data_IF_512081452953
#
_entry.id   IF_512081452953
#
_cell.length_a   1.000
_cell.length_b   1.000
_cell.length_c   1.000
_cell.angle_alpha   90.00
_cell.angle_beta   90.00
_cell.angle_gamma   90.00
#
_symmetry.space_group_name_H-M   'P 1'
#
loop_
_entity.id
_entity.type
_entity.pdbx_description
1 polymer ?
#
# COMPACT_ATOMS: atom_id res chain seq x y z
N UNK A 1 -37.45 -28.89 -7.44
CA UNK A 1 -35.95 -28.45 -7.71
C UNK A 1 -35.28 -27.52 -8.13
N UNK A 2 -35.38 -27.19 -9.57
CA UNK A 2 -34.95 -25.73 -10.00
C UNK A 2 -35.09 -24.59 -9.68
N UNK A 3 -36.44 -24.13 -9.02
CA UNK A 3 -36.76 -23.42 -8.75
C UNK A 3 -36.39 -22.75 -7.02
N UNK A 4 -35.89 -23.94 -6.44
CA UNK A 4 -35.13 -24.05 -5.11
C UNK A 4 -34.10 -23.77 -5.33
N UNK A 5 -33.40 -23.72 -6.62
CA UNK A 5 -32.11 -23.93 -6.57
C UNK A 5 -31.84 -22.03 -6.98
N UNK A 6 -32.95 -21.62 -7.75
CA UNK A 6 -32.91 -20.60 -8.24
C UNK A 6 -32.86 -19.47 -6.82
N UNK A 7 -33.57 -19.91 -6.35
CA UNK A 7 -34.03 -18.81 -4.96
C UNK A 7 -32.75 -18.87 -3.90
N UNK A 8 -32.16 -20.00 -3.40
CA UNK A 8 -30.67 -19.99 -3.03
C UNK A 8 -29.72 -19.60 -3.80
N UNK A 9 -29.46 -19.39 -4.91
CA UNK A 9 -28.48 -18.68 -5.85
C UNK A 9 -28.50 -17.20 -5.73
N UNK A 10 -29.66 -16.49 -5.86
CA UNK A 10 -30.37 -15.47 -5.84
C UNK A 10 -29.65 -14.88 -4.19
N UNK A 11 -29.87 -15.67 -2.89
CA UNK A 11 -30.00 -15.62 -1.51
C UNK A 11 -28.42 -15.09 -1.73
N UNK A 12 -27.62 -16.48 -2.01
CA UNK A 12 -26.26 -16.20 -1.51
C UNK A 12 -25.79 -15.07 -2.30
N UNK A 13 -26.18 -14.63 -3.79
CA UNK A 13 -25.04 -13.61 -4.12
C UNK A 13 -25.82 -12.20 -3.35
N UNK A 14 -27.06 -11.75 -2.94
CA UNK A 14 -27.65 -10.92 -2.44
C UNK A 14 -26.61 -10.72 -0.74
N UNK A 15 -26.40 -12.21 -0.51
CA UNK A 15 -25.62 -12.23 1.00
C UNK A 15 -24.04 -11.69 0.74
N UNK A 16 -23.54 -12.17 -0.17
CA UNK A 16 -22.06 -11.52 -0.46
C UNK A 16 -22.35 -10.34 -1.39
N UNK A 17 -22.90 -9.65 -1.71
CA UNK A 17 -22.61 -8.40 -2.43
C UNK A 17 -23.26 -7.37 -1.02
N UNK A 18 -24.07 -7.32 -0.06
CA UNK A 18 -23.81 -7.11 1.21
C UNK A 18 -22.76 -6.96 2.02
N UNK A 19 -22.22 -8.23 2.23
CA UNK A 19 -21.05 -8.51 3.02
C UNK A 19 -19.78 -7.40 2.20
N UNK A 20 -19.80 -7.57 1.00
CA UNK A 20 -18.37 -6.54 0.05
C UNK A 20 -18.95 -5.29 0.48
N UNK A 21 -19.96 -4.84 0.44
CA UNK A 21 -20.39 -3.54 0.76
C UNK A 21 -19.92 -2.94 2.21
N UNK A 22 -20.42 -4.08 2.82
CA UNK A 22 -20.06 -3.65 4.40
C UNK A 22 -18.57 -3.74 4.30
N UNK A 23 -17.41 -4.54 3.85
CA UNK A 23 -16.35 -4.41 3.87
C UNK A 23 -15.66 -3.45 3.28
N UNK A 24 -16.22 -3.19 2.42
CA UNK A 24 -15.49 -1.35 1.42
C UNK A 24 -16.06 -0.44 2.38
N UNK A 25 -16.82 -0.17 3.30
CA UNK A 25 -17.25 1.11 3.82
C UNK A 25 -16.35 0.93 5.04
N UNK A 26 -16.72 -0.29 5.88
CA UNK A 26 -15.66 -0.19 7.20
C UNK A 26 -14.41 -0.73 7.21
N UNK A 27 -14.00 -0.90 6.04
CA UNK A 27 -12.02 -1.60 5.50
C UNK A 27 -12.30 -3.00 6.52
N UNK A 28 -11.14 -3.10 5.94
CA UNK A 28 -10.08 -4.51 6.04
C UNK A 28 -9.02 -4.24 6.27
N UNK A 29 -8.15 -3.80 7.75
CA UNK A 29 -6.91 -3.54 7.33
C UNK A 29 -6.27 -4.39 7.63
N UNK A 30 -4.94 -4.38 7.11
CA UNK A 30 -3.93 -5.22 6.94
C UNK A 30 -3.44 -5.39 8.66
N UNK A 31 -2.84 -6.34 8.93
CA UNK A 31 -2.65 -7.26 10.20
C UNK A 31 -1.21 -7.90 10.16
N UNK A 32 -0.33 -7.27 10.45
CA UNK A 32 1.21 -8.13 10.41
C UNK A 32 1.23 -8.43 9.13
N UNK A 33 1.72 -9.66 8.75
CA UNK A 33 1.36 -10.16 7.66
C UNK A 33 0.58 -10.60 7.09
N UNK A 34 -0.67 -10.54 7.52
CA UNK A 34 -2.08 -10.76 7.22
C UNK A 34 -2.13 -9.72 6.15
N UNK A 35 -2.93 -9.36 4.98
CA UNK A 35 -3.36 -9.09 4.02
C UNK A 35 -4.17 -8.27 4.65
N UNK A 36 -4.94 -6.92 4.04
CA UNK A 36 -6.13 -6.76 4.16
C UNK A 36 -6.84 -6.22 3.16
N UNK A 37 -7.89 -5.38 2.66
CA UNK A 37 -8.64 -5.07 2.02
C UNK A 37 -9.21 -3.74 1.63
N UNK A 38 -9.96 -3.45 1.30
CA UNK A 38 -10.37 -1.23 1.42
C UNK A 38 -9.60 -0.96 2.96
N UNK A 39 -9.13 -0.02 2.62
CA UNK A 39 -8.66 0.76 3.72
C UNK A 39 -9.47 2.07 3.82
N UNK A 40 -10.18 2.30 5.11
CA UNK A 40 -11.58 3.22 5.26
C UNK A 40 -10.61 4.42 5.98
N UNK A 41 -11.44 5.33 5.74
CA UNK A 41 -10.44 6.95 6.45
C UNK A 41 -11.36 8.06 5.49
N UNK A 42 -10.86 8.96 6.03
CA UNK A 42 -11.15 10.47 4.72
C UNK A 42 -10.12 10.70 4.84
N UNK A 43 -10.84 11.25 3.17
CA UNK A 43 -10.17 11.39 1.97
C UNK A 43 -9.70 12.34 2.07
N UNK A 44 -8.49 12.78 1.51
CA UNK A 44 -7.75 14.00 1.62
C UNK A 44 -7.44 14.35 -0.01
N UNK A 45 -8.00 15.60 -0.32
CA UNK A 45 -8.06 16.06 -1.62
C UNK A 45 -7.27 16.98 -2.50
N UNK A 46 -6.45 17.45 -1.33
CA UNK A 46 -5.63 18.61 -1.64
C UNK A 46 -4.06 17.80 -1.93
N UNK A 47 -3.52 18.43 -2.84
CA UNK A 47 -2.17 17.85 -3.01
C UNK A 47 -1.26 17.85 -1.94
N UNK A 48 -0.67 17.02 -1.41
CA UNK A 48 0.52 17.49 -0.59
C UNK A 48 2.13 17.43 -0.91
N UNK A 49 2.49 18.45 -0.93
CA UNK A 49 3.80 19.56 -1.05
C UNK A 49 5.19 18.66 -0.26
N UNK A 50 4.78 18.51 0.99
CA UNK A 50 5.96 17.59 2.32
C UNK A 50 5.22 16.53 2.36
N UNK A 51 5.97 15.92 2.96
CA UNK A 51 5.35 14.30 3.16
C UNK A 51 6.27 13.93 4.86
N UNK A 52 6.77 15.42 5.76
CA UNK A 52 7.31 15.04 6.75
C UNK A 52 6.86 14.75 7.85
N UNK A 53 5.44 14.84 7.77
CA UNK A 53 4.88 15.05 8.99
C UNK A 53 4.56 13.02 9.07
N UNK A 54 4.76 12.48 8.24
CA UNK A 54 4.22 10.49 8.29
C UNK A 54 5.98 10.10 8.82
N UNK A 55 7.12 11.01 9.24
CA UNK A 55 7.94 10.41 10.39
C UNK A 55 7.62 10.65 11.65
N UNK A 56 6.58 11.14 11.88
CA UNK A 56 5.65 11.16 13.24
C UNK A 56 4.78 9.42 12.95
N UNK A 57 4.74 8.94 12.36
CA UNK A 57 4.14 7.68 12.00
C UNK A 57 4.81 6.27 11.60
N UNK A 58 5.18 5.42 12.47
CA UNK A 58 5.86 3.87 12.60
C UNK A 58 5.70 3.18 11.43
N UNK A 59 4.60 2.98 10.97
CA UNK A 59 3.94 1.94 9.89
C UNK A 59 2.75 3.49 9.56
N UNK A 60 2.69 3.04 8.02
CA UNK A 60 1.62 3.64 7.20
C UNK A 60 0.59 2.31 6.63
N UNK A 61 -0.72 2.21 6.15
CA UNK A 61 -1.13 1.12 4.99
C UNK A 61 -1.08 1.64 3.84
N UNK A 62 -0.53 0.82 2.65
CA UNK A 62 -0.59 1.04 1.34
C UNK A 62 -1.43 -0.14 0.83
N UNK A 63 -2.45 0.62 -0.06
CA UNK A 63 -3.44 -0.12 -0.95
C UNK A 63 -3.36 -0.39 -2.09
N UNK A 64 -3.15 -1.52 -3.01
CA UNK A 64 -3.00 -1.57 -4.28
C UNK A 64 -4.48 -2.34 -4.80
N UNK A 65 -4.19 -1.98 -6.25
CA UNK A 65 -5.47 -2.40 -7.23
C UNK A 65 -4.50 -3.96 -7.62
N UNK A 66 -5.76 -4.63 -7.22
CA UNK A 66 -5.77 -6.20 -7.97
C UNK A 66 -6.42 -6.41 -9.13
N UNK A 67 -5.98 -7.37 -10.13
CA UNK A 67 -6.89 -7.80 -11.67
C UNK A 67 -8.37 -8.40 -10.88
N UNK A 68 -8.71 -8.76 -10.19
CA UNK A 68 -10.58 -9.03 -9.79
C UNK A 68 -11.21 -7.96 -8.94
N UNK A 69 -10.64 -6.64 -8.98
CA UNK A 69 -11.33 -5.48 -8.13
C UNK A 69 -11.74 -5.37 -6.67
N UNK A 70 -10.98 -6.46 -5.94
CA UNK A 70 -11.09 -6.44 -4.84
C UNK A 70 -9.51 -5.96 -4.43
N UNK A 71 -9.37 -4.62 -3.72
CA UNK A 71 -8.02 -4.15 -3.66
C UNK A 71 -7.02 -4.88 -2.49
N UNK A 72 -5.99 -5.35 -2.23
CA UNK A 72 -4.97 -5.93 -1.42
C UNK A 72 -4.23 -4.68 -0.48
N UNK A 73 -4.70 -4.42 0.98
CA UNK A 73 -3.52 -3.38 1.40
C UNK A 73 -2.29 -4.16 2.09
N UNK A 74 -1.50 -3.25 2.51
CA UNK A 74 -0.52 -4.02 3.20
C UNK A 74 0.33 -2.96 4.28
N UNK A 75 0.57 -3.08 5.40
CA UNK A 75 1.44 -2.49 6.27
C UNK A 75 2.91 -1.98 5.31
N UNK A 76 3.23 -0.95 5.41
CA UNK A 76 4.79 -0.84 4.80
C UNK A 76 5.01 0.05 5.65
N UNK A 77 6.72 -0.05 5.38
CA UNK A 77 7.73 0.89 6.31
C UNK A 77 7.64 2.42 5.47
N UNK A 78 8.62 3.33 5.97
CA UNK A 78 8.47 4.23 5.11
C UNK A 78 9.44 5.61 5.61
N UNK A 79 10.28 6.17 4.93
CA UNK A 79 11.01 7.47 5.37
C UNK A 79 10.81 8.61 4.39
N UNK A 80 11.08 9.82 5.07
CA UNK A 80 11.36 11.30 4.07
C UNK A 80 12.41 11.66 3.74
N UNK A 81 12.34 11.81 2.75
CA UNK A 81 13.95 12.63 2.62
C UNK A 81 13.46 13.88 1.09
N UNK A 82 13.88 15.32 1.94
CA UNK A 82 14.00 16.66 1.44
C UNK A 82 11.99 16.67 0.78
N UNK A 83 11.35 16.18 2.21
CA UNK A 83 9.86 16.41 1.82
C UNK A 83 8.87 15.44 0.90
N UNK A 84 9.92 14.06 0.59
CA UNK A 84 9.23 13.33 -0.47
C UNK A 84 8.96 11.80 0.18
N UNK A 85 8.13 11.18 -0.63
CA UNK A 85 8.05 10.22 0.11
C UNK A 85 8.21 8.68 -0.18
N UNK A 86 9.29 8.01 0.36
CA UNK A 86 9.42 7.12 -0.19
C UNK A 86 8.96 5.91 0.76
N UNK A 87 8.36 4.23 0.12
CA UNK A 87 7.72 3.05 0.40
C UNK A 87 8.88 2.08 0.00
N UNK A 88 8.70 1.19 1.61
CA UNK A 88 10.00 -0.02 1.83
C UNK A 88 9.10 -1.09 1.20
N UNK A 89 9.73 -2.20 -0.15
CA UNK A 89 9.31 -3.04 -0.32
C UNK A 89 10.89 -4.13 0.15
N UNK A 90 10.59 -4.47 1.29
CA UNK A 90 12.07 -5.61 1.76
C UNK A 90 12.15 -6.88 1.23
N UNK A 91 13.48 -7.16 1.18
CA UNK A 91 13.20 -8.77 0.25
C UNK A 91 14.10 -9.14 1.54
N UNK A 92 13.89 -10.20 2.56
CA UNK A 92 14.64 -10.95 3.63
C UNK A 92 16.20 -11.95 3.14
N UNK A 93 15.07 -12.74 2.04
CA UNK A 93 15.53 -14.07 1.51
C UNK A 93 16.20 -13.84 -0.03
N UNK A 94 16.51 -12.25 -0.57
CA UNK A 94 16.53 -12.00 -1.74
C UNK A 94 15.22 -12.08 -2.91
N UNK A 95 15.51 -12.10 -3.82
CA UNK A 95 14.54 -11.69 -5.00
C UNK A 95 14.94 -10.78 -6.07
N UNK A 96 14.33 -10.90 -6.72
CA UNK A 96 14.07 -10.10 -7.72
C UNK A 96 12.72 -8.77 -7.47
N UNK A 97 12.82 -7.77 -8.15
CA UNK A 97 11.81 -6.99 -8.19
C UNK A 97 11.11 -6.99 -9.25
N UNK A 98 9.88 -7.27 -9.37
CA UNK A 98 8.54 -6.87 -8.93
C UNK A 98 7.95 -8.78 -8.15
N UNK A 99 8.83 -9.30 -8.04
CA UNK A 99 8.16 -11.16 -8.00
C UNK A 99 8.00 -11.44 -6.16
N UNK A 100 8.56 -11.07 -5.23
CA UNK A 100 8.49 -11.67 -4.60
C UNK A 100 7.72 -10.98 -3.43
N UNK A 101 6.49 -9.99 -3.88
CA UNK A 101 5.51 -9.27 -3.05
C UNK A 101 4.13 -9.21 -4.36
N UNK A 102 3.11 -9.44 -3.89
CA UNK A 102 2.08 -8.91 -4.32
C UNK A 102 1.60 -8.38 -4.88
N UNK A 103 1.42 -7.19 -3.88
CA UNK A 103 1.26 -5.40 -3.82
C UNK A 103 2.87 -5.05 -4.94
N UNK A 104 3.55 -5.36 -5.26
CA UNK A 104 4.58 -5.25 -6.22
C UNK A 104 4.47 -5.03 -7.46
N UNK A 105 3.87 -6.46 -7.81
CA UNK A 105 2.94 -6.77 -9.23
C UNK A 105 1.86 -6.34 -9.45
N UNK A 106 1.36 -5.59 -8.46
CA UNK A 106 -0.19 -4.78 -8.39
C UNK A 106 0.55 -3.61 -9.00
N UNK A 107 1.37 -2.95 -8.46
CA UNK A 107 2.13 -1.39 -8.74
C UNK A 107 2.94 -1.69 -10.40
N UNK A 108 3.26 -2.58 -10.83
CA UNK A 108 3.92 -2.42 -11.84
C UNK A 108 2.46 -2.48 -12.80
N UNK A 109 1.40 -3.32 -12.45
CA UNK A 109 0.75 -3.31 -13.69
C UNK A 109 -0.06 -1.99 -13.66
N UNK A 110 -0.56 -1.40 -12.25
CA UNK A 110 -0.96 0.20 -11.89
C UNK A 110 -0.73 0.69 -11.17
N UNK A 111 0.03 1.88 -11.39
CA UNK A 111 0.86 2.46 -9.95
C UNK A 111 -0.05 3.25 -9.57
N UNK A 112 -1.14 3.22 -9.57
CA UNK A 112 -2.11 3.83 -8.72
C UNK A 112 -2.38 3.23 -7.10
N UNK A 113 -2.18 4.18 -5.80
CA UNK A 113 -2.04 3.84 -4.81
C UNK A 113 -3.18 4.47 -4.02
N UNK A 114 -3.62 3.76 -2.53
CA UNK A 114 -3.85 4.80 -1.95
C UNK A 114 -3.26 4.30 -0.32
N UNK A 115 -3.20 5.35 0.38
CA UNK A 115 -1.90 5.38 1.58
C UNK A 115 -3.11 5.47 2.29
N UNK A 116 -3.03 4.72 3.79
CA UNK A 116 -3.71 5.36 4.98
C UNK A 116 -2.75 5.57 5.83
N UNK A 117 -2.48 7.26 6.50
CA UNK A 117 -1.22 7.56 7.50
C UNK A 117 -2.48 8.24 8.62
N UNK A 118 -2.52 8.24 9.94
CA UNK A 118 -3.15 9.05 10.51
C UNK A 118 -4.47 8.64 10.80
N UNK A 119 -5.27 7.79 10.06
CA UNK A 119 -6.47 7.92 9.32
C UNK A 119 -7.18 8.56 8.71
N UNK A 120 -6.21 9.81 7.83
CA UNK A 120 -6.51 9.96 6.56
C UNK A 120 -6.22 9.03 5.27
N UNK A 121 -6.68 9.26 3.98
CA UNK A 121 -6.56 8.60 3.30
C UNK A 121 -5.79 9.68 1.73
N UNK A 122 -4.87 8.96 1.45
CA UNK A 122 -4.12 9.67 -0.34
C UNK A 122 -4.30 8.98 -1.01
N UNK A 123 -4.97 9.48 -2.29
CA UNK A 123 -4.55 8.87 -3.48
C UNK A 123 -3.83 9.24 -4.25
N UNK A 124 -2.42 8.48 -4.39
CA UNK A 124 -0.85 8.64 -5.34
C UNK A 124 -0.60 8.25 -6.27
N UNK A 125 0.37 8.10 -6.88
CA UNK A 125 1.35 7.35 -7.88
C UNK A 125 2.03 7.04 -6.97
N UNK A 126 2.98 5.95 -7.72
CA UNK A 126 3.92 5.21 -6.70
C UNK A 126 5.11 5.43 -8.24
N UNK A 127 6.31 5.29 -8.31
CA UNK A 127 7.23 4.80 -9.36
C UNK A 127 8.62 3.90 -8.10
N UNK A 128 8.99 3.09 -9.13
CA UNK A 128 9.87 2.52 -8.81
C UNK A 128 12.02 3.24 -8.67
N UNK A 129 12.52 3.45 -7.75
CA UNK A 129 13.32 4.07 -7.87
C UNK A 129 14.88 2.92 -8.01
N UNK A 130 15.79 3.54 -9.18
CA UNK A 130 16.61 2.52 -9.29
C UNK A 130 17.70 3.11 -9.51
N UNK A 131 17.78 4.39 -8.92
CA UNK A 131 18.94 5.15 -9.22
C UNK A 131 19.50 5.31 -7.10
N UNK A 132 20.80 4.92 -7.32
CA UNK A 132 21.12 4.82 -6.17
C UNK A 132 21.96 5.86 -5.44
N UNK A 133 21.99 6.59 -6.20
CA UNK A 133 22.11 8.33 -5.89
C UNK A 133 21.02 8.88 -4.20
N UNK A 134 19.67 8.39 -5.11
CA UNK A 134 18.11 8.45 -4.37
C UNK A 134 18.21 7.70 -3.18
N UNK A 135 18.50 6.41 -3.61
CA UNK A 135 18.50 4.71 -2.96
C UNK A 135 18.89 4.63 -1.89
N UNK A 136 20.32 5.25 -1.92
CA UNK A 136 21.05 5.41 -0.70
C UNK A 136 20.56 6.51 0.78
N UNK A 137 20.48 7.40 0.18
CA UNK A 137 20.45 8.20 1.28
C UNK A 137 19.09 7.65 1.85
N UNK A 138 17.93 7.11 0.45
CA UNK A 138 16.62 6.90 1.72
C UNK A 138 16.90 5.13 2.51
N UNK A 139 17.99 4.19 2.12
CA UNK A 139 18.41 3.45 2.82
C UNK A 139 18.99 4.00 4.34
N UNK A 140 19.33 4.94 4.52
CA UNK A 140 20.14 5.43 6.04
C UNK A 140 18.91 6.47 6.31
N UNK A 141 18.18 7.20 6.02
CA UNK A 141 16.87 7.40 6.56
C UNK A 141 15.97 6.39 7.22
N UNK A 142 15.70 5.49 6.72
CA UNK A 142 15.07 3.92 6.78
C UNK A 142 15.70 3.62 8.22
N UNK A 143 16.83 3.24 8.44
CA UNK A 143 17.77 3.12 9.45
C UNK A 143 17.52 3.94 10.51
N UNK A 144 17.62 5.31 10.29
CA UNK A 144 17.86 6.42 11.24
C UNK A 144 15.98 6.44 12.00
N UNK A 145 14.62 6.19 10.86
CA UNK A 145 13.85 5.89 11.21
C UNK A 145 13.65 4.68 12.39
N UNK A 146 14.11 3.42 12.37
CA UNK A 146 13.95 2.24 12.57
C UNK A 146 14.96 1.35 13.25
N UNK A 147 15.70 1.90 14.26
CA UNK A 147 17.14 1.76 15.12
C UNK A 147 16.80 0.26 15.11
N UNK A 148 15.57 -0.29 15.70
CA UNK A 148 15.59 -1.58 16.00
C UNK A 148 15.25 -2.72 14.99
N UNK A 149 14.77 -2.06 14.18
CA UNK A 149 14.45 -3.18 12.77
C UNK A 149 16.04 -3.89 11.85
N UNK A 150 15.41 -5.12 12.21
CA UNK A 150 16.82 -5.63 11.07
C UNK A 150 16.84 -5.50 9.64
N UNK A 151 17.22 -4.90 8.63
CA UNK A 151 17.52 -4.24 7.71
C UNK A 151 18.21 -5.40 6.85
N UNK A 152 17.21 -6.03 5.37
CA UNK A 152 17.88 -6.52 4.64
C UNK A 152 19.54 -5.64 4.27
N UNK A 153 20.13 -6.04 3.28
CA UNK A 153 21.07 -5.55 2.72
C UNK A 153 20.56 -4.64 2.03
N UNK A 154 21.51 -3.72 1.25
CA UNK A 154 20.97 -2.61 0.07
C UNK A 154 20.54 -3.14 -0.97
N UNK A 155 20.85 -4.39 -1.62
CA UNK A 155 20.34 -4.97 -2.59
C UNK A 155 19.31 -5.66 -2.86
N UNK A 156 18.63 -5.95 -1.23
CA UNK A 156 17.66 -6.38 -1.10
C UNK A 156 16.32 -5.15 -0.92
N UNK A 157 16.77 -4.40 -0.91
CA UNK A 157 15.85 -3.36 -0.27
C UNK A 157 15.29 -2.46 -1.88
N UNK A 158 14.30 -2.47 -1.62
CA UNK A 158 13.66 -2.14 -3.41
C UNK A 158 12.60 -0.83 -2.57
N UNK A 159 12.81 0.34 -3.37
CA UNK A 159 12.29 1.43 -2.65
C UNK A 159 11.16 2.34 -3.93
N UNK A 160 10.22 2.99 -3.70
CA UNK A 160 9.22 3.06 -4.55
C UNK A 160 9.12 4.74 -4.08
N UNK A 161 9.35 5.59 -4.77
CA UNK A 161 8.77 6.22 -4.87
C UNK A 161 7.14 7.53 -4.70
N UNK A 162 6.52 7.99 -3.98
CA UNK A 162 4.91 9.09 -4.14
C UNK A 162 5.49 9.65 -4.82
N UNK A 163 4.61 9.56 -5.94
CA UNK A 163 4.35 11.76 -6.67
C UNK A 163 3.24 11.67 -6.17
N UNK A 164 3.83 12.76 -5.93
CA UNK A 164 2.43 14.36 -6.09
C UNK A 164 1.72 14.44 -6.87
N UNK A 165 0.41 13.52 -7.25
CA UNK A 165 -0.15 13.66 -8.12
C UNK A 165 -1.41 15.47 -8.03
N UNK A 166 -0.55 16.01 -8.96
CA UNK A 166 -0.47 17.71 -9.68
C UNK A 166 -1.93 17.35 -10.60
N UNK A 167 -2.77 17.60 -9.70
CA UNK A 167 -4.18 17.58 -10.84
C UNK A 167 -4.19 18.90 -11.36
N UNK A 168 -3.30 18.93 -12.32
CA UNK A 168 -3.88 19.61 -13.77
C UNK A 168 -4.89 19.76 -14.05
#
# INVERSE_FOLDING_TARGET
>A
MKKLLKNLSIGIFGITLVTLIVLRVVGVDPQDQRPGLWLAGDVVDSPVSDWSFTDDHYEIYLQTKTPYFIPHSVTVYCATLEGNLYLLSAYYTGGTYPDMRSWNRNIVRDPRIRLRIGGKLYDQEVSYVSDESIRRPVYDALGDKYPDWERPTFENMHILAVLSLIHI
#
